data_IF_691450902056
#
_entry.id   IF_691450902056
#
_cell.length_a   1.000
_cell.length_b   1.000
_cell.length_c   1.000
_cell.angle_alpha   90.00
_cell.angle_beta   90.00
_cell.angle_gamma   90.00
#
_symmetry.space_group_name_H-M   'P 1'
#
loop_
_entity.id
_entity.type
_entity.pdbx_description
1 polymer ?
#
# COMPACT_ATOMS: atom_id res chain seq x y z
N UNK A 1 74.12 -85.98 -30.15
CA UNK A 1 74.33 -85.01 -29.13
C UNK A 1 74.25 -83.99 -29.69
N UNK A 2 72.36 -83.50 -29.36
CA UNK A 2 72.01 -83.26 -28.21
C UNK A 2 72.29 -81.94 -27.66
N UNK A 3 71.56 -80.82 -27.65
CA UNK A 3 69.87 -80.70 -27.01
C UNK A 3 69.57 -79.73 -27.40
N UNK A 4 68.26 -78.91 -28.71
CA UNK A 4 67.38 -78.72 -28.46
C UNK A 4 66.99 -78.03 -27.54
N UNK A 5 66.33 -76.46 -27.10
CA UNK A 5 64.51 -76.56 -26.59
C UNK A 5 64.75 -74.41 -26.59
N UNK A 6 64.07 -74.02 -27.29
CA UNK A 6 62.59 -73.40 -27.76
C UNK A 6 62.55 -72.59 -26.46
N UNK A 7 61.82 -71.93 -27.05
CA UNK A 7 60.76 -70.53 -26.68
C UNK A 7 60.84 -70.32 -25.53
N UNK A 8 60.82 -68.98 -25.38
CA UNK A 8 59.62 -68.26 -25.09
C UNK A 8 58.91 -66.81 -25.05
N UNK A 9 58.27 -66.23 -26.31
CA UNK A 9 57.90 -65.18 -26.48
C UNK A 9 57.85 -64.21 -25.22
N UNK A 10 58.01 -63.50 -25.03
CA UNK A 10 57.03 -62.16 -23.76
C UNK A 10 56.26 -61.39 -24.22
N UNK A 11 55.23 -61.65 -25.04
CA UNK A 11 54.56 -60.55 -25.23
C UNK A 11 54.02 -59.85 -23.78
N UNK A 12 54.76 -58.00 -24.21
CA UNK A 12 54.48 -57.68 -22.90
C UNK A 12 52.91 -56.66 -23.92
N UNK A 13 52.05 -56.59 -22.66
CA UNK A 13 50.51 -56.09 -23.22
C UNK A 13 50.47 -54.85 -23.37
N UNK A 14 50.42 -54.32 -23.81
CA UNK A 14 50.02 -52.52 -23.86
C UNK A 14 49.18 -52.23 -22.91
N UNK A 15 49.18 -51.45 -22.23
CA UNK A 15 48.64 -51.09 -20.95
C UNK A 15 47.77 -50.05 -21.68
N UNK A 16 46.32 -50.30 -22.16
CA UNK A 16 45.48 -49.47 -22.28
C UNK A 16 45.27 -48.15 -20.95
N UNK A 17 45.79 -47.13 -21.52
CA UNK A 17 45.68 -45.91 -20.29
C UNK A 17 43.94 -45.56 -19.54
N UNK A 18 43.34 -45.69 -18.78
CA UNK A 18 42.05 -45.74 -18.43
C UNK A 18 41.46 -44.00 -19.06
N UNK A 19 40.46 -44.24 -20.19
CA UNK A 19 39.78 -43.55 -20.08
C UNK A 19 38.68 -42.15 -19.31
N UNK A 20 39.33 -41.55 -19.11
CA UNK A 20 38.82 -40.32 -18.32
C UNK A 20 37.40 -40.10 -18.43
N UNK A 21 36.60 -40.31 -17.35
CA UNK A 21 34.98 -40.41 -17.75
C UNK A 21 34.93 -38.75 -17.69
N UNK A 22 34.76 -37.74 -18.46
CA UNK A 22 34.17 -36.43 -18.96
C UNK A 22 32.97 -36.10 -16.84
N UNK A 23 33.56 -36.00 -16.11
CA UNK A 23 32.64 -35.50 -14.76
C UNK A 23 32.10 -34.13 -15.80
N UNK A 24 30.04 -34.56 -15.32
CA UNK A 24 28.92 -33.81 -15.44
C UNK A 24 29.80 -32.46 -14.63
N UNK A 25 30.07 -31.62 -15.27
CA UNK A 25 30.06 -29.95 -15.46
C UNK A 25 28.25 -29.59 -14.61
N UNK A 26 28.34 -29.50 -13.51
CA UNK A 26 27.13 -29.01 -13.18
C UNK A 26 27.05 -27.54 -14.25
N UNK A 27 26.24 -27.86 -15.18
CA UNK A 27 26.05 -26.19 -15.67
C UNK A 27 25.39 -25.22 -14.76
N UNK A 28 26.19 -23.98 -13.68
CA UNK A 28 25.69 -22.77 -13.20
C UNK A 28 25.51 -22.25 -14.19
N UNK A 29 25.78 -21.93 -15.27
CA UNK A 29 25.35 -20.63 -16.08
C UNK A 29 23.34 -20.69 -16.20
N UNK A 30 22.72 -21.61 -15.96
CA UNK A 30 21.39 -21.52 -16.64
C UNK A 30 21.05 -20.64 -14.62
N UNK A 31 21.29 -21.21 -13.55
CA UNK A 31 20.86 -21.03 -12.32
C UNK A 31 21.53 -19.46 -11.81
N UNK A 32 22.40 -19.09 -12.24
CA UNK A 32 23.39 -17.63 -12.39
C UNK A 32 21.76 -16.68 -13.21
N UNK A 33 21.80 -17.14 -14.44
CA UNK A 33 20.65 -16.56 -15.49
C UNK A 33 19.39 -16.28 -14.89
N UNK A 34 18.97 -17.50 -14.24
CA UNK A 34 17.62 -17.40 -13.70
C UNK A 34 17.43 -16.48 -12.16
N UNK A 35 18.51 -17.22 -11.70
CA UNK A 35 18.53 -15.81 -10.35
C UNK A 35 19.20 -14.15 -10.64
N UNK A 36 19.59 -13.76 -11.70
CA UNK A 36 19.66 -12.77 -12.29
C UNK A 36 18.43 -12.03 -12.95
N UNK A 37 17.62 -12.66 -13.49
CA UNK A 37 16.08 -12.70 -14.09
C UNK A 37 15.18 -12.22 -12.55
N UNK A 38 15.62 -13.19 -12.36
CA UNK A 38 14.16 -13.31 -10.64
C UNK A 38 14.86 -11.68 -9.98
N UNK A 39 15.99 -11.48 -10.27
CA UNK A 39 16.27 -10.24 -9.17
C UNK A 39 15.94 -8.94 -9.76
N UNK A 40 15.61 -8.82 -11.02
CA UNK A 40 15.43 -8.07 -11.86
C UNK A 40 13.65 -7.94 -11.86
N UNK A 41 13.46 -8.96 -11.84
CA UNK A 41 11.88 -8.85 -11.75
C UNK A 41 11.48 -8.62 -10.29
N UNK A 42 11.79 -8.96 -9.40
CA UNK A 42 11.25 -8.02 -7.79
C UNK A 42 11.88 -7.09 -7.75
N UNK A 43 12.73 -6.42 -8.39
CA UNK A 43 12.88 -4.79 -8.44
C UNK A 43 11.69 -4.32 -8.86
N UNK A 44 11.55 -4.87 -10.22
CA UNK A 44 10.56 -3.79 -11.20
C UNK A 44 8.74 -4.34 -9.85
N UNK A 45 8.94 -5.26 -9.19
CA UNK A 45 7.48 -5.38 -8.46
C UNK A 45 7.75 -4.88 -7.31
N UNK A 46 8.93 -4.15 -7.02
CA UNK A 46 9.12 -3.10 -5.19
C UNK A 46 8.86 -1.77 -5.34
N UNK A 47 9.11 -1.22 -6.81
CA UNK A 47 9.12 0.11 -7.39
C UNK A 47 7.30 0.55 -7.35
N UNK A 48 6.08 -0.19 -8.10
CA UNK A 48 4.91 -0.03 -7.62
C UNK A 48 4.30 0.04 -6.46
N UNK A 49 4.59 -0.67 -5.94
CA UNK A 49 4.12 -0.21 -4.08
C UNK A 49 5.05 1.19 -3.19
N UNK A 50 5.95 1.43 -3.26
CA UNK A 50 6.11 1.94 -3.05
C UNK A 50 5.93 4.01 -3.47
N UNK A 51 5.70 3.76 -4.87
CA UNK A 51 4.84 4.58 -5.56
C UNK A 51 3.56 5.07 -5.04
N UNK A 52 3.31 3.65 -5.04
CA UNK A 52 1.57 4.23 -4.99
C UNK A 52 1.26 4.36 -3.12
N UNK A 53 1.95 4.23 -2.23
CA UNK A 53 2.78 4.99 -1.01
C UNK A 53 2.57 6.12 -0.60
N UNK A 54 3.66 6.74 -1.83
CA UNK A 54 4.39 8.04 -1.89
C UNK A 54 3.44 8.93 -2.46
N UNK A 55 2.41 8.59 -3.33
CA UNK A 55 1.18 9.22 -4.54
C UNK A 55 0.18 9.54 -3.00
N UNK A 56 -0.03 8.25 -2.14
CA UNK A 56 -1.21 8.16 -1.24
C UNK A 56 -0.96 9.85 -0.25
N UNK A 57 0.73 9.35 0.34
CA UNK A 57 0.98 10.26 1.26
C UNK A 57 0.80 11.77 0.61
N UNK A 58 1.57 12.31 -0.48
CA UNK A 58 0.87 13.12 -1.33
C UNK A 58 -0.13 14.04 -1.58
N UNK A 59 -1.21 12.90 -1.85
CA UNK A 59 -2.34 13.43 -1.81
C UNK A 59 -3.09 13.70 -0.57
N UNK A 60 -3.01 13.10 0.62
CA UNK A 60 -2.74 13.48 1.76
C UNK A 60 -2.75 14.84 2.27
N UNK A 61 -1.37 15.07 2.04
CA UNK A 61 -0.75 16.39 2.23
C UNK A 61 -1.36 17.57 1.68
N UNK A 62 -1.47 17.51 0.29
CA UNK A 62 -2.52 18.32 -0.64
C UNK A 62 -3.90 18.67 0.17
N UNK A 63 -4.46 17.41 0.68
CA UNK A 63 -5.59 17.58 0.80
C UNK A 63 -5.84 18.72 2.46
N UNK A 64 -4.74 18.43 3.40
CA UNK A 64 -4.05 19.08 4.26
C UNK A 64 -4.09 20.56 4.35
N UNK A 65 -3.46 20.54 3.37
CA UNK A 65 -3.23 22.28 2.68
C UNK A 65 -4.56 22.84 2.47
N UNK A 66 -5.41 22.22 1.59
CA UNK A 66 -6.34 22.47 0.98
C UNK A 66 -7.56 23.27 2.58
N UNK A 67 -7.55 22.48 3.22
CA UNK A 67 -8.28 22.51 4.10
C UNK A 67 -7.72 23.38 5.33
N UNK A 68 -6.39 23.63 5.40
CA UNK A 68 -5.87 24.62 6.09
C UNK A 68 -6.24 25.90 4.96
N UNK A 69 -6.21 26.10 3.85
CA UNK A 69 -6.00 27.27 3.35
C UNK A 69 -8.03 27.89 3.22
N UNK A 70 -8.79 27.15 3.49
CA UNK A 70 -10.04 27.07 3.78
C UNK A 70 -10.13 27.79 5.44
N UNK A 71 -9.25 27.12 6.32
CA UNK A 71 -8.94 27.90 7.72
C UNK A 71 -8.46 28.89 7.79
N UNK A 72 -7.63 29.30 6.59
CA UNK A 72 -7.06 30.73 6.57
C UNK A 72 -8.11 31.59 6.07
N UNK A 73 -8.78 31.82 5.11
CA UNK A 73 -9.46 32.50 4.63
C UNK A 73 -10.93 32.89 5.04
N UNK A 74 -11.36 31.84 5.66
CA UNK A 74 -12.28 31.85 6.65
C UNK A 74 -11.72 31.89 7.71
N UNK A 75 -11.85 33.31 8.78
CA UNK A 75 -11.22 33.36 9.63
C UNK A 75 -11.99 33.02 11.09
N UNK A 76 -11.76 31.52 11.40
CA UNK A 76 -12.26 30.63 11.92
C UNK A 76 -11.60 30.01 13.26
N UNK A 77 -11.54 30.45 14.45
CA UNK A 77 -10.21 30.00 15.44
C UNK A 77 -11.16 28.33 15.68
N UNK A 78 -10.42 27.36 15.03
CA UNK A 78 -10.66 26.02 15.52
C UNK A 78 -11.16 25.47 16.53
N UNK A 79 -11.18 26.30 17.55
CA UNK A 79 -11.01 26.20 19.32
C UNK A 79 -12.33 25.61 19.51
N UNK A 80 -13.24 25.59 19.17
CA UNK A 80 -15.00 25.49 19.27
C UNK A 80 -15.23 23.86 19.54
N UNK A 81 -15.46 23.74 20.77
CA UNK A 81 -16.30 22.29 20.98
C UNK A 81 -17.40 23.02 20.63
N UNK A 82 -18.31 22.34 20.13
CA UNK A 82 -19.43 22.41 19.52
C UNK A 82 -20.28 21.55 20.25
N UNK A 83 -20.74 20.91 21.37
CA UNK A 83 -21.99 20.03 21.81
C UNK A 83 -22.66 19.68 20.38
N UNK A 84 -23.29 18.61 20.30
CA UNK A 84 -24.38 18.25 19.34
C UNK A 84 -23.89 17.65 17.93
N UNK A 85 -22.18 17.39 17.51
CA UNK A 85 -21.76 16.95 16.39
C UNK A 85 -21.04 15.68 16.96
N UNK A 86 -21.80 14.93 17.90
CA UNK A 86 -21.03 13.06 18.06
C UNK A 86 -20.78 12.40 16.63
N UNK A 87 -21.99 12.62 15.74
CA UNK A 87 -21.80 11.84 14.23
C UNK A 87 -20.98 12.43 14.17
N UNK A 88 -20.18 12.96 13.81
CA UNK A 88 -18.87 13.26 13.13
C UNK A 88 -17.49 12.55 14.11
N UNK A 89 -16.98 11.14 12.99
CA UNK A 89 -16.11 10.61 13.78
C UNK A 89 -14.91 11.91 14.31
N UNK A 90 -15.06 11.02 15.82
CA UNK A 90 -13.80 11.44 16.67
C UNK A 90 -12.51 11.18 16.01
N UNK A 91 -11.42 12.35 16.20
CA UNK A 91 -9.79 11.75 16.60
C UNK A 91 -9.58 9.95 17.10
N UNK A 92 -10.09 9.34 16.33
CA UNK A 92 -9.56 8.01 17.07
C UNK A 92 -8.10 7.38 15.93
N UNK A 93 -7.40 6.37 17.01
CA UNK A 93 -6.45 5.59 16.55
C UNK A 93 -6.43 5.03 15.45
N UNK A 94 -6.09 5.28 13.80
CA UNK A 94 -6.81 4.58 13.17
C UNK A 94 -5.47 3.34 13.02
N UNK A 95 -5.47 2.54 12.97
CA UNK A 95 -4.51 1.10 13.49
C UNK A 95 -4.50 0.15 11.73
N UNK A 96 -5.36 0.19 11.59
CA UNK A 96 -5.25 -0.64 9.73
C UNK A 96 -5.70 -0.02 9.03
N UNK A 97 -5.08 -0.81 7.73
CA UNK A 97 -5.64 0.07 6.47
C UNK A 97 -7.33 -0.02 6.22
N UNK A 98 -8.21 -1.28 6.66
CA UNK A 98 -9.65 -1.20 6.73
C UNK A 98 -10.20 -0.03 7.54
N UNK A 99 -9.63 0.51 8.85
CA UNK A 99 -10.42 1.67 9.34
C UNK A 99 -9.99 3.13 8.54
N UNK A 100 -8.76 2.98 8.03
CA UNK A 100 -8.89 4.33 7.35
C UNK A 100 -9.57 4.25 6.29
N UNK A 101 -10.06 3.56 5.48
CA UNK A 101 -10.88 3.23 4.41
C UNK A 101 -12.22 3.73 5.16
N UNK A 102 -12.48 3.19 6.01
CA UNK A 102 -14.05 3.30 6.98
C UNK A 102 -13.97 4.82 7.07
N UNK A 103 -13.01 4.80 7.34
CA UNK A 103 -12.93 6.73 8.31
C UNK A 103 -13.58 7.57 7.37
N UNK A 104 -12.27 7.11 6.11
CA UNK A 104 -12.66 7.92 4.64
C UNK A 104 -13.82 8.20 4.17
N UNK A 105 -15.05 6.68 4.12
CA UNK A 105 -15.85 6.35 3.38
C UNK A 105 -17.03 7.72 4.79
N UNK A 106 -16.92 7.62 5.80
CA UNK A 106 -17.64 8.28 6.40
C UNK A 106 -17.47 9.88 6.00
N UNK A 107 -16.54 10.07 6.16
CA UNK A 107 -16.11 11.66 5.43
C UNK A 107 -16.95 12.04 4.61
N UNK A 108 -16.55 11.26 3.36
CA UNK A 108 -17.25 11.43 2.45
C UNK A 108 -18.45 11.33 2.60
N UNK A 109 -19.68 10.78 3.48
CA UNK A 109 -20.49 10.90 3.14
C UNK A 109 -21.31 12.00 4.04
N UNK A 110 -20.58 12.37 4.91
CA UNK A 110 -20.77 13.74 5.87
C UNK A 110 -20.26 14.81 4.95
N UNK A 111 -19.33 14.85 3.94
CA UNK A 111 -19.38 15.92 3.17
C UNK A 111 -19.99 16.11 1.82
N UNK A 112 -20.37 14.76 1.54
CA UNK A 112 -21.81 15.10 0.28
C UNK A 112 -23.07 15.63 0.81
N UNK A 113 -23.33 15.81 1.68
CA UNK A 113 -24.51 16.74 2.82
C UNK A 113 -24.17 18.28 2.89
N UNK A 114 -22.97 18.30 2.14
CA UNK A 114 -22.37 20.14 2.75
C UNK A 114 -22.30 20.58 1.53
N UNK A 115 -22.83 21.90 0.79
CA UNK A 115 -22.91 22.64 0.07
C UNK A 115 -22.01 23.08 -0.21
N UNK A 116 -20.34 23.00 -0.29
CA UNK A 116 -19.81 24.43 -0.34
C UNK A 116 -18.65 23.69 -1.91
N UNK A 117 -17.82 24.76 -2.51
CA UNK A 117 -17.32 24.47 -3.45
C UNK A 117 -15.94 24.11 -3.31
N UNK A 118 -15.47 23.92 -2.07
CA UNK A 118 -14.30 23.43 -1.21
C UNK A 118 -14.53 22.56 -0.35
N UNK A 119 -16.20 21.60 -0.28
CA UNK A 119 -16.41 20.74 0.24
C UNK A 119 -16.24 19.58 -0.97
N UNK A 120 -16.52 20.08 -2.25
CA UNK A 120 -16.77 19.11 -3.27
C UNK A 120 -15.58 19.06 -3.49
N UNK A 121 -14.78 19.57 -4.05
CA UNK A 121 -13.47 19.65 -3.97
C UNK A 121 -12.65 18.79 -3.05
N UNK A 122 -12.51 19.02 -2.47
CA UNK A 122 -12.04 17.96 -0.67
C UNK A 122 -12.84 16.59 -1.02
N UNK A 123 -14.02 16.38 -1.35
CA UNK A 123 -14.87 14.97 -1.33
C UNK A 123 -14.46 14.08 -2.53
N UNK A 124 -13.85 15.16 -3.96
CA UNK A 124 -13.35 14.27 -4.72
C UNK A 124 -11.84 13.71 -4.31
N UNK A 125 -10.97 14.88 -3.80
CA UNK A 125 -9.51 14.47 -3.28
C UNK A 125 -9.96 12.69 -2.45
N UNK A 126 -10.88 13.06 -1.70
CA UNK A 126 -11.05 11.74 -1.13
C UNK A 126 -11.32 10.33 -1.52
N UNK A 127 -12.03 10.88 -2.62
CA UNK A 127 -12.40 9.40 -3.20
C UNK A 127 -10.92 9.05 -3.97
N UNK A 128 -10.57 9.72 -4.09
CA UNK A 128 -9.25 9.38 -5.16
C UNK A 128 -7.95 9.11 -4.04
N UNK A 129 -8.21 9.40 -2.65
CA UNK A 129 -7.25 8.63 -1.54
C UNK A 129 -7.74 7.41 -1.05
N UNK A 130 -9.08 7.07 -1.53
CA UNK A 130 -9.67 5.36 -0.83
C UNK A 130 -9.14 4.58 -2.25
N UNK A 131 -9.42 5.22 -3.43
CA UNK A 131 -8.81 4.44 -4.54
C UNK A 131 -7.04 3.86 -4.28
N UNK A 132 -6.47 4.96 -4.13
CA UNK A 132 -4.85 4.68 -3.74
C UNK A 132 -4.99 3.68 -2.50
N UNK A 133 -5.78 4.07 -1.48
CA UNK A 133 -5.67 3.04 -0.39
C UNK A 133 -6.22 2.08 -0.58
N UNK A 134 -7.39 1.23 -1.54
CA UNK A 134 -8.07 0.08 -2.20
C UNK A 134 -6.29 -0.39 -2.87
N UNK A 135 -5.53 0.19 -3.95
CA UNK A 135 -4.22 0.05 -4.37
C UNK A 135 -2.92 -0.71 -3.47
N UNK A 136 -3.08 0.19 -2.37
CA UNK A 136 -2.06 -0.15 -1.31
C UNK A 136 -2.40 -1.46 -0.73
N UNK A 137 -4.00 -1.69 -0.36
CA UNK A 137 -4.41 -2.84 0.23
C UNK A 137 -4.34 -4.38 -0.61
N UNK A 138 -4.43 -4.26 -1.65
CA UNK A 138 -4.41 -4.98 -2.93
C UNK A 138 -3.16 -5.19 -2.81
N UNK A 139 -1.60 -4.35 -2.79
CA UNK A 139 -0.52 -4.48 -3.03
C UNK A 139 0.31 -5.63 -1.92
N UNK A 140 -0.33 -5.41 -0.43
CA UNK A 140 -0.59 -6.60 0.62
C UNK A 140 -0.71 -7.51 0.55
N UNK A 141 -2.21 -8.10 -0.76
CA UNK A 141 -2.95 -9.19 -0.47
C UNK A 141 -3.46 -9.16 -0.29
N UNK A 142 -4.76 -8.14 0.47
CA UNK A 142 -5.93 -7.66 1.33
C UNK A 142 -6.81 -7.43 0.68
N UNK A 143 -7.78 -7.83 1.11
CA UNK A 143 -9.71 -7.17 0.56
C UNK A 143 -9.69 -6.03 1.10
N UNK A 144 -10.16 -5.11 1.34
CA UNK A 144 -10.82 -3.78 1.83
C UNK A 144 -12.41 -4.01 2.08
N UNK A 145 -12.50 -4.12 3.06
CA UNK A 145 -14.89 -4.17 3.60
C UNK A 145 -15.22 -3.15 2.21
N UNK A 146 -15.79 -3.79 0.81
CA UNK A 146 -16.07 -2.43 0.23
C UNK A 146 -17.23 -1.62 1.34
N UNK A 147 -17.31 -0.83 0.74
CA UNK A 147 -18.70 0.57 1.56
C UNK A 147 -20.18 0.29 1.39
N UNK A 148 -20.31 -0.13 0.24
CA UNK A 148 -21.93 -0.80 -0.29
C UNK A 148 -22.41 -1.15 1.77
N UNK A 149 -21.73 -1.84 2.25
CA UNK A 149 -22.07 -2.38 3.36
C UNK A 149 -21.78 -0.88 4.72
N UNK A 150 -21.48 -0.03 4.77
CA UNK A 150 -21.79 1.15 5.44
C UNK A 150 -23.42 1.54 5.38
N UNK A 151 -24.24 1.05 5.96
CA UNK A 151 -26.07 1.61 6.22
C UNK A 151 -25.48 3.03 6.22
N UNK A 152 -25.98 3.62 5.08
CA UNK A 152 -26.53 4.83 4.84
C UNK A 152 -27.24 5.52 6.16
N UNK A 153 -26.21 6.52 6.33
CA UNK A 153 -26.18 7.03 8.05
C UNK A 153 -27.50 7.55 8.00
N UNK A 154 -28.50 7.31 8.42
CA UNK A 154 -29.91 7.21 8.47
C UNK A 154 -30.79 8.35 8.85
N UNK A 155 -29.95 9.69 9.58
CA UNK A 155 -30.38 10.17 10.17
C UNK A 155 -29.68 11.59 10.02
N UNK A 156 -28.19 11.89 9.10
CA UNK A 156 -27.70 12.91 8.79
C UNK A 156 -28.54 14.68 9.00
N UNK A 157 -29.76 13.88 8.02
CA UNK A 157 -30.92 15.16 7.41
C UNK A 157 -31.21 15.38 8.45
N UNK A 158 -31.36 14.76 9.56
CA UNK A 158 -31.77 15.60 10.57
C UNK A 158 -31.12 16.07 11.90
N UNK A 159 -29.67 16.20 11.48
CA UNK A 159 -28.72 16.35 12.18
C UNK A 159 -28.35 17.31 11.91
N UNK A 160 -28.29 17.69 10.36
CA UNK A 160 -27.56 19.26 9.98
C UNK A 160 -28.24 20.49 10.16
N UNK A 161 -29.65 20.25 11.28
CA UNK A 161 -30.33 21.45 11.36
C UNK A 161 -29.18 22.27 12.29
N UNK A 162 -27.52 21.92 12.97
CA UNK A 162 -27.03 22.97 13.06
C UNK A 162 -26.36 23.00 12.26
N UNK A 163 -26.71 25.11 11.75
CA UNK A 163 -26.32 26.07 11.03
C UNK A 163 -24.93 24.88 10.31
N UNK A 164 -25.06 25.05 8.86
CA UNK A 164 -24.49 24.50 8.09
C UNK A 164 -23.06 24.45 8.13
N UNK A 165 -22.40 26.19 7.80
CA UNK A 165 -21.22 26.23 8.00
C UNK A 165 -20.51 26.03 9.48
N UNK A 166 -21.26 26.09 10.68
CA UNK A 166 -20.53 25.28 12.05
C UNK A 166 -20.12 24.08 11.93
N UNK A 167 -21.06 23.26 11.20
CA UNK A 167 -20.85 21.52 11.01
C UNK A 167 -19.85 21.37 9.56
N UNK A 168 -19.73 22.18 9.14
CA UNK A 168 -18.42 22.35 7.80
C UNK A 168 -16.77 22.24 8.19
N UNK A 169 -16.84 23.60 9.42
CA UNK A 169 -15.96 23.87 9.59
C UNK A 169 -15.43 22.79 10.77
N UNK A 170 -16.59 21.94 11.59
CA UNK A 170 -16.29 21.15 12.71
C UNK A 170 -15.95 19.53 11.90
N UNK A 171 -16.54 19.16 10.58
CA UNK A 171 -15.84 18.23 9.88
C UNK A 171 -14.62 18.28 9.52
N UNK A 172 -14.35 19.42 8.66
CA UNK A 172 -13.24 19.38 7.95
C UNK A 172 -11.89 19.79 9.32
N UNK A 173 -11.92 20.04 10.11
CA UNK A 173 -11.30 20.09 11.31
C UNK A 173 -11.07 18.65 11.72
N UNK A 174 -11.89 17.94 11.86
CA UNK A 174 -11.80 16.48 12.59
C UNK A 174 -10.93 15.42 11.46
N UNK A 175 -11.44 15.55 9.64
CA UNK A 175 -10.76 15.06 9.02
C UNK A 175 -9.69 15.50 8.91
N UNK A 176 -8.95 16.42 8.67
CA UNK A 176 -7.30 17.03 9.25
C UNK A 176 -7.00 16.56 9.75
N UNK A 177 -8.08 16.28 11.22
CA UNK A 177 -6.66 15.38 12.15
C UNK A 177 -6.92 13.69 11.78
N UNK A 178 -7.24 13.26 11.30
CA UNK A 178 -7.90 11.98 10.82
C UNK A 178 -6.54 11.72 9.82
N UNK A 179 -6.65 12.25 8.79
CA UNK A 179 -5.66 12.58 7.38
C UNK A 179 -4.19 11.90 8.23
N UNK A 180 -3.56 13.05 9.35
CA UNK A 180 -2.32 13.49 9.81
C UNK A 180 -2.35 12.00 10.45
N UNK A 181 -3.52 11.45 10.75
CA UNK A 181 -3.36 9.84 12.10
C UNK A 181 -2.77 8.68 10.63
N UNK A 182 -3.88 9.27 9.71
CA UNK A 182 -3.60 7.93 8.61
C UNK A 182 -1.80 8.26 7.85
N UNK A 183 -1.89 9.42 7.96
CA UNK A 183 -0.55 10.00 7.15
C UNK A 183 0.88 9.18 8.27
N UNK A 184 0.46 9.38 9.52
CA UNK A 184 1.47 9.13 10.58
C UNK A 184 1.71 7.22 10.41
N UNK A 185 0.56 6.64 10.13
CA UNK A 185 0.75 5.64 10.24
C UNK A 185 1.19 4.88 9.16
N UNK A 186 0.90 5.72 7.72
CA UNK A 186 1.54 5.04 6.65
C UNK A 186 2.95 4.81 6.65
N UNK A 187 3.43 5.49 7.67
CA UNK A 187 4.94 5.98 7.74
C UNK A 187 5.38 4.51 8.28
N UNK A 188 4.44 4.02 9.46
CA UNK A 188 4.51 2.91 10.59
C UNK A 188 3.95 1.31 9.56
N UNK A 189 3.85 1.10 8.11
CA UNK A 189 3.58 0.37 7.43
C UNK A 189 2.29 -0.53 8.27
N UNK A 190 1.10 -0.13 8.41
CA UNK A 190 -0.27 -0.26 8.92
C UNK A 190 -0.53 -2.08 8.35
N UNK A 191 -1.29 -2.79 9.15
CA UNK A 191 -1.76 -3.98 9.02
C UNK A 191 -3.42 -3.86 7.98
N UNK A 192 -3.60 -4.18 7.47
CA UNK A 192 -5.53 -4.52 6.84
C UNK A 192 -5.98 -4.92 8.28
#
# INVERSE_FOLDING_TARGET
>A
MDTALKFFSVHIPEMQRPKKIPGRKMCWRPLCRFLWLWSYLSYVQSVPIQKVQDDTKTLIKTIVTRINDISHTQSVSAKQRVTGLDFIPGLHPILSLSKMEQTLAIYQQILSSLPSRNVVQISNDLENLRDLLHLLASSKSCSLPQTSDLQKLESLDGVLEASLYSTEVVALSRLQGSLQDILRQLDLSPEC
#
